data_IF_838943708320
#
_entry.id   IF_838943708320
#
_cell.length_a   1.000
_cell.length_b   1.000
_cell.length_c   1.000
_cell.angle_alpha   90.00
_cell.angle_beta   90.00
_cell.angle_gamma   90.00
#
_symmetry.space_group_name_H-M   'P 1'
#
loop_
_entity.id
_entity.type
_entity.pdbx_description
1 polymer ?
#
# COMPACT_ATOMS: atom_id res chain seq x y z
N UNK A 1 -18.74 -69.42 -18.18
CA UNK A 1 -18.80 -68.76 -17.27
C UNK A 1 -19.47 -68.16 -16.61
N UNK A 2 -20.37 -67.57 -15.82
CA UNK A 2 -21.46 -66.47 -15.51
C UNK A 2 -21.19 -65.16 -16.23
N UNK A 3 -22.13 -64.60 -16.48
CA UNK A 3 -22.19 -62.96 -17.06
C UNK A 3 -21.69 -62.30 -16.07
N UNK A 4 -21.47 -62.53 -14.71
CA UNK A 4 -20.82 -61.99 -13.90
C UNK A 4 -19.32 -62.00 -13.52
N UNK A 5 -18.80 -62.73 -14.12
CA UNK A 5 -16.92 -63.57 -14.45
C UNK A 5 -17.02 -63.23 -15.39
N UNK A 6 -17.53 -62.31 -16.40
CA UNK A 6 -17.35 -62.11 -17.37
C UNK A 6 -16.06 -60.73 -17.21
N UNK A 7 -14.90 -60.67 -18.15
CA UNK A 7 -13.77 -60.19 -17.38
C UNK A 7 -13.97 -59.13 -19.19
N UNK A 8 -13.76 -57.78 -18.97
CA UNK A 8 -13.60 -56.53 -19.69
C UNK A 8 -12.76 -55.94 -19.41
N UNK A 9 -11.62 -55.31 -20.01
CA UNK A 9 -10.35 -54.85 -20.08
C UNK A 9 -9.53 -55.40 -18.62
N UNK A 10 -9.33 -56.59 -18.20
CA UNK A 10 -9.15 -57.24 -16.76
C UNK A 10 -10.01 -56.70 -15.76
N UNK A 11 -10.86 -56.38 -15.90
CA UNK A 11 -11.91 -55.77 -14.58
C UNK A 11 -13.31 -57.54 -14.79
N UNK A 12 -13.44 -57.71 -13.53
CA UNK A 12 -15.06 -58.85 -13.76
C UNK A 12 -16.36 -56.94 -13.92
N UNK A 13 -17.19 -57.67 -14.44
CA UNK A 13 -18.54 -57.36 -14.47
C UNK A 13 -18.74 -56.48 -12.99
N UNK A 14 -18.26 -57.54 -11.70
CA UNK A 14 -18.42 -57.43 -10.51
C UNK A 14 -17.74 -56.34 -9.97
N UNK A 15 -16.07 -55.98 -10.40
CA UNK A 15 -15.33 -54.61 -10.51
C UNK A 15 -16.09 -53.64 -10.51
N UNK A 16 -16.47 -53.33 -12.02
CA UNK A 16 -17.18 -52.31 -12.24
C UNK A 16 -18.60 -51.87 -11.76
N UNK A 17 -19.42 -52.70 -11.25
CA UNK A 17 -20.51 -52.68 -10.50
C UNK A 17 -19.77 -52.06 -8.68
N UNK A 18 -18.73 -52.46 -8.60
CA UNK A 18 -18.61 -52.31 -7.31
C UNK A 18 -17.89 -50.64 -7.52
N UNK A 19 -17.03 -50.52 -8.42
CA UNK A 19 -16.79 -49.25 -8.60
C UNK A 19 -17.63 -48.31 -8.63
N UNK A 20 -18.96 -48.74 -9.41
CA UNK A 20 -19.89 -47.67 -9.72
C UNK A 20 -21.05 -47.43 -8.09
N UNK A 21 -20.66 -48.47 -7.52
CA UNK A 21 -21.53 -48.46 -6.13
C UNK A 21 -20.57 -47.49 -5.24
N UNK A 22 -19.13 -47.83 -5.35
CA UNK A 22 -18.16 -46.73 -4.39
C UNK A 22 -18.78 -45.28 -4.78
N UNK A 23 -18.83 -45.13 -6.11
CA UNK A 23 -19.00 -43.78 -6.75
C UNK A 23 -20.55 -43.26 -6.55
N UNK A 24 -21.52 -43.97 -6.44
CA UNK A 24 -22.96 -43.61 -6.38
C UNK A 24 -23.09 -43.77 -4.75
N UNK A 25 -22.49 -44.71 -4.43
CA UNK A 25 -22.70 -44.08 -2.61
C UNK A 25 -21.89 -43.28 -1.83
N UNK A 26 -20.72 -42.87 -2.72
CA UNK A 26 -19.88 -41.70 -1.84
C UNK A 26 -20.40 -40.66 -2.44
N UNK A 27 -21.52 -40.06 -3.44
CA UNK A 27 -22.13 -38.91 -3.78
C UNK A 27 -23.23 -38.94 -3.41
N UNK A 28 -23.57 -39.94 -2.79
CA UNK A 28 -24.96 -39.89 -1.78
C UNK A 28 -24.55 -39.55 -0.51
N UNK A 29 -23.12 -40.12 0.08
CA UNK A 29 -23.02 -39.65 1.07
C UNK A 29 -22.32 -38.34 1.49
N UNK A 30 -21.90 -37.66 0.14
CA UNK A 30 -21.30 -36.00 0.06
C UNK A 30 -22.19 -35.11 -0.14
N UNK A 31 -23.47 -35.54 -0.13
CA UNK A 31 -24.92 -35.11 -0.51
C UNK A 31 -25.40 -35.02 1.19
N UNK A 32 -25.37 -36.18 1.66
CA UNK A 32 -25.78 -36.69 3.27
C UNK A 32 -25.23 -35.25 3.78
N UNK A 33 -23.39 -35.34 3.84
CA UNK A 33 -22.44 -34.30 4.37
C UNK A 33 -23.05 -33.05 3.94
N UNK A 34 -23.19 -32.64 2.42
CA UNK A 34 -23.84 -31.27 2.52
C UNK A 34 -24.88 -31.05 3.50
N UNK A 35 -26.14 -32.07 3.16
CA UNK A 35 -27.35 -31.81 3.74
C UNK A 35 -27.42 -31.50 5.76
N UNK A 36 -26.56 -32.57 6.24
CA UNK A 36 -25.51 -32.14 7.74
C UNK A 36 -25.09 -30.83 7.47
N UNK A 37 -24.40 -30.51 7.06
CA UNK A 37 -23.71 -29.15 6.97
C UNK A 37 -25.10 -28.01 7.03
N UNK A 38 -25.66 -27.92 6.44
CA UNK A 38 -27.20 -27.28 6.11
C UNK A 38 -27.88 -27.00 7.39
N UNK A 39 -27.98 -28.44 7.51
CA UNK A 39 -29.30 -28.40 8.57
C UNK A 39 -29.03 -28.78 10.34
N UNK A 40 -28.05 -29.05 10.65
CA UNK A 40 -27.06 -29.71 11.66
C UNK A 40 -26.48 -28.21 12.24
N UNK A 41 -24.74 -28.06 11.28
CA UNK A 41 -23.80 -27.90 11.66
C UNK A 41 -24.47 -25.75 11.48
N UNK A 42 -24.77 -25.39 10.80
CA UNK A 42 -25.57 -24.40 10.56
C UNK A 42 -26.65 -24.00 11.45
N UNK A 43 -27.00 -24.68 12.34
CA UNK A 43 -27.93 -24.19 13.42
C UNK A 43 -27.29 -24.40 14.86
N UNK A 44 -25.99 -25.15 14.48
CA UNK A 44 -25.07 -25.10 16.21
C UNK A 44 -23.75 -24.04 15.88
N UNK A 45 -23.81 -23.46 14.85
CA UNK A 45 -22.60 -22.51 14.34
C UNK A 45 -23.89 -20.93 14.85
N UNK A 46 -24.63 -21.00 14.77
CA UNK A 46 -25.89 -19.69 15.09
C UNK A 46 -25.81 -19.63 16.75
N UNK A 47 -25.39 -20.95 17.39
CA UNK A 47 -25.42 -20.71 18.97
C UNK A 47 -23.82 -20.43 19.82
N UNK A 48 -22.83 -19.48 18.65
CA UNK A 48 -21.38 -19.49 19.05
C UNK A 48 -21.92 -17.87 19.11
N UNK A 49 -20.43 -17.52 20.14
CA UNK A 49 -20.53 -15.72 20.17
C UNK A 49 -19.99 -15.14 19.07
N UNK A 50 -19.07 -15.98 17.81
CA UNK A 50 -18.50 -15.02 16.79
C UNK A 50 -18.96 -15.54 15.54
N UNK A 51 -19.57 -14.52 14.65
CA UNK A 51 -19.80 -14.71 13.01
C UNK A 51 -19.16 -15.40 12.29
N UNK A 52 -18.10 -15.36 12.73
CA UNK A 52 -16.95 -16.40 11.93
C UNK A 52 -16.95 -18.13 11.66
N UNK A 53 -17.42 -18.64 12.78
CA UNK A 53 -18.32 -19.81 12.68
C UNK A 53 -18.98 -20.20 11.48
N UNK A 54 -19.99 -19.09 11.56
CA UNK A 54 -21.25 -19.62 10.85
C UNK A 54 -20.73 -19.05 9.24
N UNK A 55 -19.86 -18.03 9.06
CA UNK A 55 -19.58 -17.74 7.65
C UNK A 55 -18.55 -18.68 7.03
N UNK A 56 -17.26 -19.31 8.05
CA UNK A 56 -16.77 -20.46 7.47
C UNK A 56 -17.34 -21.87 7.42
N UNK A 57 -18.34 -22.21 7.82
CA UNK A 57 -19.06 -23.07 7.78
C UNK A 57 -19.37 -23.08 5.92
N UNK A 58 -20.51 -21.84 5.91
CA UNK A 58 -20.93 -21.83 4.86
C UNK A 58 -19.91 -21.78 3.81
N UNK A 59 -18.54 -21.80 4.06
CA UNK A 59 -17.98 -20.91 2.60
C UNK A 59 -17.05 -22.33 2.66
N UNK A 60 -16.68 -23.07 3.44
CA UNK A 60 -16.06 -24.69 3.50
C UNK A 60 -17.13 -25.78 2.58
N UNK A 61 -18.34 -25.55 3.08
CA UNK A 61 -19.45 -26.64 2.60
C UNK A 61 -19.08 -27.02 1.49
N UNK A 62 -19.34 -26.50 0.32
CA UNK A 62 -19.38 -26.97 -1.15
C UNK A 62 -17.82 -27.22 -1.65
N UNK A 63 -16.93 -26.86 -1.20
CA UNK A 63 -15.50 -27.27 -1.65
C UNK A 63 -15.06 -28.86 -0.82
N UNK A 64 -15.68 -28.65 0.74
CA UNK A 64 -15.66 -29.78 1.45
C UNK A 64 -16.28 -31.29 0.39
N UNK A 65 -17.64 -30.88 -0.07
CA UNK A 65 -18.70 -31.71 -0.78
C UNK A 65 -17.95 -32.63 -2.61
N UNK A 66 -17.28 -31.28 -2.70
CA UNK A 66 -16.46 -31.54 -4.15
C UNK A 66 -15.34 -32.24 -3.98
N UNK A 67 -14.28 -32.01 -2.80
CA UNK A 67 -13.41 -32.69 -2.67
C UNK A 67 -13.10 -34.41 -1.99
N UNK A 68 -14.80 -34.16 -1.49
CA UNK A 68 -15.10 -35.59 -1.20
C UNK A 68 -15.23 -36.76 -2.34
N UNK A 69 -16.05 -35.93 -3.19
CA UNK A 69 -16.79 -36.73 -4.89
C UNK A 69 -15.74 -37.03 -5.44
N UNK A 70 -14.03 -35.74 -5.06
CA UNK A 70 -13.62 -36.10 -6.40
C UNK A 70 -12.46 -37.51 -5.34
N UNK A 71 -12.15 -37.47 -3.62
CA UNK A 71 -11.47 -38.38 -3.48
C UNK A 71 -12.39 -39.64 -3.26
N UNK A 72 -13.44 -39.51 -3.40
CA UNK A 72 -14.40 -41.17 -3.66
C UNK A 72 -14.46 -41.71 -4.99
N UNK A 73 -14.09 -40.46 -5.83
CA UNK A 73 -13.72 -41.13 -7.85
C UNK A 73 -12.61 -41.98 -7.68
N UNK A 74 -11.57 -41.19 -6.92
CA UNK A 74 -10.11 -41.81 -7.18
C UNK A 74 -10.44 -43.14 -5.91
N UNK A 75 -10.80 -43.02 -5.15
CA UNK A 75 -11.18 -44.62 -4.65
C UNK A 75 -11.58 -45.44 -5.32
N UNK A 76 -13.00 -45.17 -5.95
CA UNK A 76 -13.79 -46.07 -7.07
C UNK A 76 -13.12 -46.49 -8.01
N UNK A 77 -12.29 -45.84 -8.98
CA UNK A 77 -10.93 -45.71 -9.61
C UNK A 77 -9.93 -46.96 -9.26
N UNK A 78 -9.50 -46.48 -8.12
CA UNK A 78 -8.41 -47.46 -7.50
C UNK A 78 -8.92 -49.07 -7.25
N UNK A 79 -9.92 -49.19 -7.18
CA UNK A 79 -10.59 -50.72 -7.28
C UNK A 79 -10.65 -50.88 -8.96
N UNK A 80 -10.28 -50.35 -10.13
CA UNK A 80 -10.02 -51.23 -11.15
C UNK A 80 -8.91 -51.37 -11.67
N UNK A 81 -8.72 -52.35 -11.56
CA UNK A 81 -7.27 -52.80 -12.35
C UNK A 81 -7.19 -52.98 -13.93
N UNK A 82 -6.42 -52.62 -14.51
CA UNK A 82 -6.33 -52.58 -15.75
C UNK A 82 -4.82 -53.40 -16.08
N UNK A 83 -4.88 -54.86 -16.28
CA UNK A 83 -3.77 -55.28 -16.65
C UNK A 83 -3.37 -55.12 -18.05
N UNK A 84 -2.07 -55.01 -18.13
CA UNK A 84 -1.43 -55.06 -19.59
C UNK A 84 -1.38 -56.49 -20.49
N UNK A 85 -1.87 -57.03 -20.01
CA UNK A 85 -1.42 -58.68 -20.66
C UNK A 85 -2.79 -58.74 -21.17
N UNK A 86 -4.26 -58.50 -21.20
CA UNK A 86 -5.30 -58.88 -22.01
C UNK A 86 -5.19 -57.49 -23.40
N UNK A 87 -5.16 -56.54 -23.21
CA UNK A 87 -4.77 -55.84 -24.73
C UNK A 87 -4.27 -56.65 -25.59
N UNK A 88 -2.99 -57.56 -25.30
CA UNK A 88 -2.47 -58.24 -26.10
C UNK A 88 -2.94 -59.45 -26.69
N UNK A 89 -3.96 -59.90 -25.53
CA UNK A 89 -4.53 -61.03 -25.84
C UNK A 89 -6.10 -60.99 -26.37
N UNK A 90 -6.40 -59.76 -26.92
CA UNK A 90 -7.50 -59.65 -27.49
C UNK A 90 -7.31 -60.40 -29.14
N UNK A 91 -5.75 -60.07 -29.51
CA UNK A 91 -5.51 -60.38 -31.12
C UNK A 91 -5.39 -61.86 -31.16
N UNK A 92 -5.83 -62.69 -30.28
CA UNK A 92 -5.75 -64.36 -30.16
C UNK A 92 -7.26 -64.70 -30.44
N UNK A 93 -7.86 -63.92 -29.90
CA UNK A 93 -9.54 -64.62 -29.71
C UNK A 93 -10.18 -63.82 -31.17
N UNK A 94 -10.29 -62.85 -31.27
CA UNK A 94 -11.40 -62.11 -32.20
C UNK A 94 -10.88 -62.25 -34.09
N UNK A 95 -10.00 -62.35 -34.55
CA UNK A 95 -9.09 -62.74 -35.79
C UNK A 95 -9.34 -61.34 -36.64
N UNK A 96 -9.45 -60.34 -36.26
CA UNK A 96 -9.94 -58.94 -36.30
C UNK A 96 -8.57 -58.19 -36.77
N UNK A 97 -7.66 -58.68 -38.34
CA UNK A 97 -6.68 -57.69 -38.15
C UNK A 97 -6.96 -56.11 -38.57
N UNK A 98 -6.63 -55.72 -37.61
CA UNK A 98 -5.77 -54.38 -36.83
C UNK A 98 -4.00 -55.14 -37.61
N UNK A 99 -3.57 -54.13 -38.43
CA UNK A 99 -2.49 -54.60 -38.90
C UNK A 99 -1.38 -54.41 -38.09
N UNK A 100 -1.10 -55.21 -37.08
CA UNK A 100 -0.22 -55.24 -35.92
C UNK A 100 0.79 -56.32 -36.90
N UNK A 101 0.61 -56.35 -37.49
CA UNK A 101 2.20 -57.52 -38.63
C UNK A 101 3.41 -56.73 -38.85
N UNK A 102 3.41 -55.92 -38.57
CA UNK A 102 4.87 -54.85 -38.56
C UNK A 102 5.63 -54.86 -37.07
N UNK A 103 5.31 -55.63 -36.11
CA UNK A 103 5.31 -55.37 -34.68
C UNK A 103 5.68 -56.52 -33.93
N UNK A 104 6.58 -56.98 -33.32
CA UNK A 104 6.85 -58.13 -33.01
C UNK A 104 5.96 -58.45 -31.56
N UNK A 105 5.42 -59.54 -30.97
CA UNK A 105 4.31 -59.31 -29.59
C UNK A 105 5.12 -58.66 -28.40
N UNK A 106 6.69 -58.66 -28.26
CA UNK A 106 7.64 -57.79 -27.38
C UNK A 106 7.22 -56.13 -27.68
N UNK A 107 7.10 -55.47 -28.65
CA UNK A 107 6.89 -54.49 -28.78
C UNK A 107 5.61 -53.94 -29.01
N UNK A 108 4.77 -55.03 -28.69
CA UNK A 108 3.32 -54.45 -28.97
C UNK A 108 2.59 -54.17 -27.32
N UNK A 109 3.37 -55.10 -26.40
CA UNK A 109 3.78 -55.47 -25.02
C UNK A 109 4.12 -54.10 -24.69
N UNK A 110 5.36 -53.53 -25.01
CA UNK A 110 5.77 -52.16 -24.72
C UNK A 110 5.43 -51.03 -24.95
N UNK A 111 4.53 -50.76 -25.92
CA UNK A 111 3.98 -50.15 -26.44
C UNK A 111 2.25 -49.72 -25.59
N UNK A 112 1.68 -51.02 -24.95
CA UNK A 112 0.81 -51.22 -24.36
C UNK A 112 1.20 -50.59 -23.09
N UNK A 113 1.94 -50.91 -22.24
CA UNK A 113 2.65 -50.80 -20.93
C UNK A 113 2.85 -49.43 -20.85
N UNK A 114 3.35 -48.42 -22.15
CA UNK A 114 3.50 -47.28 -22.02
C UNK A 114 2.44 -46.53 -22.10
N UNK A 115 1.35 -47.12 -23.03
CA UNK A 115 0.55 -46.17 -22.79
C UNK A 115 -0.50 -46.25 -21.31
N UNK A 116 -0.48 -47.34 -20.59
CA UNK A 116 -1.47 -47.51 -19.83
C UNK A 116 -0.67 -46.47 -18.69
N UNK A 117 0.77 -46.95 -18.34
CA UNK A 117 1.78 -46.10 -17.77
C UNK A 117 1.57 -44.39 -17.98
N UNK A 118 1.27 -44.12 -19.06
CA UNK A 118 0.75 -42.89 -19.10
C UNK A 118 -0.63 -42.60 -19.02
N UNK A 119 -2.06 -43.20 -19.53
CA UNK A 119 -2.79 -42.98 -18.58
C UNK A 119 -2.82 -43.28 -17.27
N UNK A 120 -2.64 -43.98 -16.27
CA UNK A 120 -2.42 -43.56 -15.33
C UNK A 120 -1.60 -42.28 -14.27
N UNK A 121 -0.51 -41.92 -14.86
CA UNK A 121 0.08 -40.82 -14.83
C UNK A 121 -0.44 -39.76 -15.26
N UNK A 122 -1.62 -39.79 -16.14
CA UNK A 122 -2.26 -38.55 -16.85
C UNK A 122 -3.33 -38.68 -15.63
N UNK A 123 -3.98 -39.54 -15.36
CA UNK A 123 -5.09 -39.60 -14.23
C UNK A 123 -4.74 -38.85 -13.11
N UNK A 124 -3.28 -39.47 -12.58
CA UNK A 124 -3.16 -39.26 -11.34
C UNK A 124 -2.68 -37.82 -11.02
N UNK A 125 -2.28 -36.90 -11.73
CA UNK A 125 -1.91 -35.82 -12.15
C UNK A 125 -3.41 -34.79 -12.65
N UNK A 126 -4.34 -35.27 -12.64
CA UNK A 126 -5.31 -34.71 -13.56
C UNK A 126 -5.64 -34.87 -11.70
N UNK A 127 -6.10 -35.65 -11.28
CA UNK A 127 -6.68 -35.68 -9.70
C UNK A 127 -5.94 -34.87 -8.81
N UNK A 128 -4.44 -34.55 -8.39
CA UNK A 128 -4.01 -33.83 -8.10
C UNK A 128 -4.17 -32.69 -8.09
N UNK A 129 -4.27 -32.27 -9.88
CA UNK A 129 -4.34 -30.80 -10.34
C UNK A 129 -5.84 -30.15 -9.66
N UNK A 130 -6.63 -31.26 -9.85
CA UNK A 130 -8.42 -31.09 -9.63
C UNK A 130 -8.76 -31.08 -7.69
N UNK A 131 -7.52 -31.16 -6.72
CA UNK A 131 -7.81 -31.11 -5.32
C UNK A 131 -7.32 -29.86 -5.08
N UNK A 132 -5.78 -29.28 -6.22
CA UNK A 132 -5.22 -28.56 -5.80
C UNK A 132 -6.35 -27.10 -6.06
N UNK A 133 -7.18 -26.89 -7.25
CA UNK A 133 -7.70 -26.46 -7.80
C UNK A 133 -9.08 -26.13 -6.89
N UNK A 134 -9.37 -27.33 -6.17
CA UNK A 134 -10.43 -27.45 -4.84
C UNK A 134 -10.44 -26.55 -3.84
N UNK A 135 -8.76 -26.91 -3.19
CA UNK A 135 -8.27 -26.17 -1.88
C UNK A 135 -8.34 -24.63 -2.62
N UNK A 136 -7.86 -24.20 -3.52
CA UNK A 136 -7.55 -22.70 -3.83
C UNK A 136 -8.96 -21.99 -4.07
N UNK A 137 -9.63 -22.73 -4.69
CA UNK A 137 -11.25 -22.10 -4.47
C UNK A 137 -11.70 -22.12 -3.10
N UNK A 138 -11.68 -23.33 -1.84
CA UNK A 138 -11.74 -22.50 -0.56
C UNK A 138 -10.88 -21.69 0.17
N UNK A 139 -9.86 -21.77 -0.67
CA UNK A 139 -8.78 -20.36 0.07
C UNK A 139 -9.41 -18.87 -0.74
N UNK A 140 -9.82 -19.23 -1.53
CA UNK A 140 -10.20 -17.87 -2.32
C UNK A 140 -12.16 -17.38 -1.84
N UNK A 141 -12.74 -18.44 -1.35
CA UNK A 141 -13.95 -18.41 -0.66
C UNK A 141 -13.53 -17.92 0.65
N UNK A 142 -12.97 -18.15 1.43
CA UNK A 142 -12.45 -17.89 2.92
C UNK A 142 -11.63 -16.73 2.61
N UNK A 143 -11.20 -16.24 1.59
CA UNK A 143 -10.53 -15.02 1.58
C UNK A 143 -11.35 -13.57 1.55
N UNK A 144 -12.44 -13.86 0.23
CA UNK A 144 -13.65 -12.79 0.19
C UNK A 144 -14.62 -12.94 1.95
N UNK A 145 -15.11 -14.11 2.35
CA UNK A 145 -15.37 -14.03 3.67
C UNK A 145 -15.24 -13.18 4.17
N UNK A 146 -13.85 -13.24 4.46
CA UNK A 146 -13.10 -12.43 5.36
C UNK A 146 -12.80 -10.72 5.24
N UNK A 147 -12.95 -10.50 3.84
CA UNK A 147 -12.77 -9.66 3.15
C UNK A 147 -14.09 -8.75 3.61
N UNK A 148 -15.45 -8.96 3.53
CA UNK A 148 -16.99 -9.48 3.65
C UNK A 148 -17.23 -8.67 5.07
N UNK A 149 -16.80 -10.03 6.18
CA UNK A 149 -16.93 -9.46 7.42
C UNK A 149 -16.46 -8.79 8.16
N UNK A 150 -14.82 -8.47 7.68
CA UNK A 150 -13.97 -7.57 8.72
C UNK A 150 -13.45 -6.19 7.82
N UNK A 151 -13.38 -5.82 6.38
CA UNK A 151 -12.81 -5.29 6.30
C UNK A 151 -13.80 -3.85 5.52
N UNK A 152 -15.49 -4.91 5.27
CA UNK A 152 -16.14 -3.67 4.31
C UNK A 152 -16.98 -3.44 5.81
N UNK A 153 -17.25 -3.36 6.59
CA UNK A 153 -17.99 -2.68 7.64
C UNK A 153 -17.17 -2.15 9.05
N UNK A 154 -15.66 -1.88 8.40
CA UNK A 154 -15.18 -1.19 8.95
C UNK A 154 -14.74 0.29 7.35
N UNK A 155 -15.07 0.00 6.10
CA UNK A 155 -14.96 0.89 5.35
C UNK A 155 -16.56 1.94 5.33
N UNK A 156 -17.42 1.40 5.90
CA UNK A 156 -18.55 1.69 5.83
C UNK A 156 -18.96 2.35 6.86
N UNK A 157 -18.04 2.31 7.91
CA UNK A 157 -18.74 3.38 9.09
C UNK A 157 -17.39 4.40 9.42
N UNK A 158 -16.69 4.63 7.31
CA UNK A 158 -15.39 5.95 7.75
C UNK A 158 -16.49 6.48 6.63
N UNK A 159 -16.14 7.63 7.07
CA UNK A 159 -16.96 8.59 6.41
C UNK A 159 -15.97 9.23 4.99
N UNK A 160 -14.95 8.39 4.82
CA UNK A 160 -13.76 8.24 3.57
C UNK A 160 -14.63 7.58 2.11
N UNK A 161 -14.60 8.36 1.31
CA UNK A 161 -14.76 7.87 -0.18
C UNK A 161 -14.01 7.08 -0.62
N UNK A 162 -12.53 6.94 -0.39
CA UNK A 162 -11.41 6.35 -0.79
C UNK A 162 -11.73 4.84 -0.37
N UNK A 163 -12.03 4.23 1.01
CA UNK A 163 -12.56 2.86 1.21
C UNK A 163 -13.31 2.27 0.18
N UNK A 164 -14.35 2.70 -0.05
CA UNK A 164 -15.31 2.21 -1.23
C UNK A 164 -15.08 2.05 -2.66
N UNK A 165 -13.63 2.92 -3.29
CA UNK A 165 -12.99 2.70 -4.48
C UNK A 165 -11.48 1.72 -4.34
N UNK A 166 -11.10 1.53 -3.16
CA UNK A 166 -9.62 0.56 -2.90
C UNK A 166 -10.39 -0.64 -2.19
N UNK A 167 -11.28 -0.69 -1.93
CA UNK A 167 -11.89 -2.34 -1.39
C UNK A 167 -12.20 -3.16 -2.83
N UNK A 168 -12.92 -2.67 -3.93
CA UNK A 168 -12.70 -3.33 -4.60
C UNK A 168 -11.83 -3.79 -5.84
N UNK A 169 -10.74 -2.88 -5.91
CA UNK A 169 -9.46 -2.92 -6.49
C UNK A 169 -8.71 -4.14 -5.64
N UNK A 170 -8.47 -4.11 -3.90
CA UNK A 170 -7.87 -5.34 -3.78
C UNK A 170 -8.70 -6.20 -2.99
N UNK A 171 -9.86 -6.38 -3.29
CA UNK A 171 -10.72 -7.57 -3.17
C UNK A 171 -10.13 -8.65 -4.60
N UNK A 172 -10.34 -7.69 -5.84
CA UNK A 172 -10.04 -8.25 -7.38
C UNK A 172 -8.85 -8.63 -7.13
N UNK A 173 -7.83 -7.44 -6.49
CA UNK A 173 -6.33 -8.42 -7.01
C UNK A 173 -5.77 -9.28 -6.06
N UNK A 174 -6.44 -9.50 -4.76
CA UNK A 174 -6.17 -10.49 -3.76
C UNK A 174 -6.89 -11.64 -4.46
N UNK A 175 -7.82 -11.73 -5.18
CA UNK A 175 -8.45 -13.44 -5.76
C UNK A 175 -7.48 -13.64 -6.91
N UNK A 176 -6.78 -12.54 -7.70
CA UNK A 176 -6.09 -12.87 -8.85
C UNK A 176 -5.06 -13.33 -8.46
N UNK A 177 -4.24 -12.91 -7.62
CA UNK A 177 -3.24 -13.44 -6.56
C UNK A 177 -3.47 -14.99 -6.43
N UNK A 178 -4.69 -15.20 -5.54
CA UNK A 178 -4.61 -16.87 -5.08
C UNK A 178 -5.25 -17.41 -6.01
N UNK A 179 -5.53 -17.43 -7.44
CA UNK A 179 -5.98 -18.18 -8.19
C UNK A 179 -4.52 -18.76 -9.36
N UNK A 180 -3.69 -17.29 -9.54
CA UNK A 180 -2.60 -17.73 -9.92
C UNK A 180 -1.78 -18.73 -9.67
N UNK A 181 -1.59 -18.62 -8.20
CA UNK A 181 -0.40 -18.86 -7.01
C UNK A 181 -1.19 -20.48 -7.20
N UNK A 182 -2.65 -20.45 -7.25
CA UNK A 182 -3.28 -21.92 -7.08
C UNK A 182 -3.40 -22.63 -8.48
N UNK A 183 -3.06 -22.06 -9.64
CA UNK A 183 -3.20 -22.42 -10.92
C UNK A 183 -1.27 -23.26 -10.99
N UNK A 184 -0.91 -22.42 -10.76
CA UNK A 184 1.08 -22.85 -10.60
C UNK A 184 0.99 -24.00 -9.37
N UNK A 185 0.70 -23.93 -8.28
CA UNK A 185 0.86 -25.00 -7.33
C UNK A 185 0.25 -25.98 -8.40
N UNK A 186 -0.91 -26.18 -8.66
CA UNK A 186 -1.72 -27.76 -9.19
C UNK A 186 -0.57 -27.77 -10.78
N UNK A 187 -0.30 -27.20 -11.54
CA UNK A 187 0.80 -27.45 -12.47
C UNK A 187 1.90 -28.12 -12.43
N UNK A 188 2.29 -27.26 -11.10
CA UNK A 188 3.91 -28.65 -10.55
C UNK A 188 3.36 -29.54 -9.83
N UNK A 189 2.10 -29.65 -8.97
CA UNK A 189 1.69 -31.08 -8.19
C UNK A 189 1.48 -32.44 -9.65
N UNK A 190 1.00 -31.80 -10.72
CA UNK A 190 0.68 -32.17 -12.26
C UNK A 190 2.19 -32.66 -12.75
N UNK A 191 3.02 -32.50 -12.36
CA UNK A 191 4.39 -32.63 -13.30
C UNK A 191 4.60 -31.80 -13.81
N UNK A 192 4.08 -30.50 -14.42
CA UNK A 192 5.00 -29.85 -15.04
C UNK A 192 6.00 -28.93 -14.36
N UNK A 193 6.79 -28.80 -15.28
CA UNK A 193 7.92 -27.63 -14.86
C UNK A 193 7.06 -26.20 -15.38
N UNK A 194 7.01 -25.68 -13.87
CA UNK A 194 6.28 -24.01 -13.31
C UNK A 194 7.76 -23.09 -13.35
N UNK A 195 9.06 -23.77 -13.51
CA UNK A 195 10.28 -22.67 -13.35
C UNK A 195 10.26 -21.34 -14.52
N UNK A 196 9.91 -21.59 -15.60
CA UNK A 196 9.63 -20.33 -16.63
C UNK A 196 8.53 -19.72 -16.27
N UNK A 197 7.27 -20.21 -15.63
CA UNK A 197 6.59 -19.50 -15.43
C UNK A 197 6.70 -18.62 -13.69
N UNK A 198 7.44 -18.76 -13.02
CA UNK A 198 7.57 -18.31 -11.91
C UNK A 198 8.84 -17.29 -11.81
N UNK A 199 9.87 -17.78 -12.74
CA UNK A 199 10.66 -16.89 -13.39
C UNK A 199 9.83 -15.74 -14.06
N UNK A 200 9.31 -15.68 -15.35
CA UNK A 200 8.33 -14.38 -15.62
C UNK A 200 7.53 -13.95 -14.76
N UNK A 201 6.88 -14.45 -13.83
CA UNK A 201 6.33 -13.46 -12.91
C UNK A 201 6.95 -13.29 -11.67
N UNK A 202 8.33 -13.85 -11.77
CA UNK A 202 9.44 -12.92 -10.72
C UNK A 202 9.54 -11.62 -11.38
N UNK A 203 10.17 -11.56 -12.43
CA UNK A 203 10.64 -10.21 -13.44
C UNK A 203 9.22 -9.74 -13.67
N UNK A 204 8.31 -10.17 -13.96
CA UNK A 204 7.04 -9.17 -14.54
C UNK A 204 6.88 -8.16 -12.94
N UNK A 205 6.67 -9.09 -11.89
CA UNK A 205 6.30 -8.73 -10.58
C UNK A 205 7.55 -7.48 -9.90
N UNK A 206 8.48 -7.88 -10.25
CA UNK A 206 9.50 -6.57 -10.25
C UNK A 206 9.65 -5.80 -10.74
N UNK A 207 9.56 -5.56 -12.39
CA UNK A 207 8.63 -4.55 -12.98
C UNK A 207 7.42 -3.71 -12.37
N UNK A 208 7.05 -4.37 -12.20
CA UNK A 208 5.11 -4.04 -11.74
C UNK A 208 5.72 -3.44 -10.14
N UNK A 209 6.74 -3.57 -9.45
CA UNK A 209 7.14 -3.04 -8.17
C UNK A 209 7.60 -2.02 -8.30
N UNK A 210 8.76 -1.68 -9.56
CA UNK A 210 9.31 -0.85 -9.82
C UNK A 210 8.31 0.58 -10.62
N UNK A 211 7.66 -0.13 -11.55
CA UNK A 211 6.00 1.03 -11.41
C UNK A 211 5.57 1.59 -10.39
N UNK A 212 5.18 0.62 -9.53
CA UNK A 212 4.28 1.23 -8.70
C UNK A 212 5.29 2.21 -7.51
N UNK A 213 6.33 2.16 -7.22
CA UNK A 213 7.28 2.78 -6.17
C UNK A 213 6.94 4.04 -5.68
N UNK A 214 6.28 4.57 -6.18
CA UNK A 214 6.03 5.96 -6.39
C UNK A 214 4.58 6.29 -5.71
N UNK A 215 3.82 5.53 -5.70
CA UNK A 215 2.62 5.16 -5.20
C UNK A 215 2.82 4.67 -3.97
N UNK A 216 4.07 3.49 -3.89
CA UNK A 216 3.90 3.32 -2.60
C UNK A 216 4.47 4.14 -1.71
N UNK A 217 5.65 4.89 -1.95
CA UNK A 217 6.29 6.00 -1.27
C UNK A 217 5.40 6.92 -0.87
N UNK A 218 4.82 7.73 -1.79
CA UNK A 218 3.54 8.47 -1.40
C UNK A 218 2.68 7.86 -0.40
N UNK A 219 2.56 6.42 -0.28
CA UNK A 219 1.21 6.22 0.44
C UNK A 219 1.99 5.90 2.58
N UNK A 220 3.28 5.66 1.93
CA UNK A 220 3.95 5.75 3.29
C UNK A 220 4.34 7.38 3.69
N UNK A 221 4.57 8.26 3.01
CA UNK A 221 4.90 9.33 3.06
C UNK A 221 3.46 9.82 3.77
N UNK A 222 2.53 9.39 3.59
CA UNK A 222 1.14 9.81 3.97
C UNK A 222 1.11 9.55 5.72
N UNK A 223 1.51 8.38 5.83
CA UNK A 223 1.50 7.47 7.11
C UNK A 223 2.27 7.87 8.12
N UNK A 224 3.73 8.66 8.07
CA UNK A 224 4.42 9.54 8.40
C UNK A 224 3.73 11.01 8.85
N UNK A 225 3.37 11.58 7.84
CA UNK A 225 2.87 12.92 8.06
C UNK A 225 1.82 12.34 9.41
N UNK A 226 0.99 11.60 9.54
CA UNK A 226 0.36 11.19 10.25
C UNK A 226 0.62 10.52 11.73
N UNK A 227 2.00 10.14 11.93
CA UNK A 227 2.75 9.08 12.95
C UNK A 227 3.59 10.07 13.44
N UNK A 228 4.19 11.18 12.88
CA UNK A 228 5.35 12.00 13.14
C UNK A 228 4.96 13.04 13.34
N UNK A 229 3.77 14.12 12.90
CA UNK A 229 3.11 15.10 13.20
C UNK A 229 3.93 16.42 12.49
N UNK A 230 5.12 16.00 11.33
CA UNK A 230 5.14 17.82 11.68
C UNK A 230 4.76 19.07 11.40
N UNK A 231 3.24 18.91 11.09
CA UNK A 231 2.69 19.80 10.79
C UNK A 231 1.01 18.97 10.38
N UNK A 232 0.20 20.12 10.82
CA UNK A 232 -0.79 19.58 11.24
C UNK A 232 -2.00 20.45 9.95
N UNK A 233 -3.39 19.74 9.59
CA UNK A 233 -4.41 20.74 8.99
C UNK A 233 -4.59 22.03 9.54
N UNK A 234 -4.23 22.94 8.97
CA UNK A 234 -4.83 24.86 9.04
C UNK A 234 -3.32 25.33 9.65
N UNK A 235 -2.43 24.47 9.78
CA UNK A 235 -0.86 24.80 9.89
C UNK A 235 -0.14 25.65 8.46
N UNK A 236 0.32 26.71 8.25
CA UNK A 236 1.40 27.20 7.99
C UNK A 236 2.63 26.09 7.78
N UNK A 237 2.83 25.99 6.58
CA UNK A 237 4.48 25.34 6.16
C UNK A 237 5.14 26.05 4.78
N UNK A 238 6.30 25.69 4.94
CA UNK A 238 7.32 26.05 3.60
C UNK A 238 8.13 24.55 3.33
N UNK A 239 7.98 24.05 2.03
CA UNK A 239 8.63 22.97 1.64
C UNK A 239 9.06 23.31 0.02
N UNK A 240 10.12 22.73 -0.61
CA UNK A 240 10.21 22.91 -1.88
C UNK A 240 10.04 24.09 -2.40
N UNK A 241 10.35 25.19 -1.43
CA UNK A 241 9.59 26.61 -2.22
C UNK A 241 8.54 26.94 -2.31
N UNK A 242 7.56 25.90 -1.83
CA UNK A 242 5.83 26.48 -1.57
C UNK A 242 5.89 26.88 -0.30
N UNK A 243 5.34 27.77 0.21
CA UNK A 243 4.56 28.75 0.93
C UNK A 243 3.28 28.57 1.22
N UNK A 244 2.40 28.14 2.39
CA UNK A 244 0.90 28.23 2.68
C UNK A 244 0.35 27.27 3.34
N UNK A 245 -0.58 26.65 3.75
CA UNK A 245 -1.05 26.76 4.70
C UNK A 245 -2.00 25.13 4.26
N UNK A 246 -1.91 23.92 5.05
CA UNK A 246 -1.84 22.95 4.68
C UNK A 246 -3.92 22.74 4.81
N UNK A 247 -4.10 22.81 4.41
CA UNK A 247 -5.67 22.23 4.04
C UNK A 247 -6.63 21.14 4.13
N UNK A 248 -5.82 19.72 3.59
CA UNK A 248 -5.96 18.80 3.67
C UNK A 248 -4.91 17.62 3.08
N UNK A 249 -4.68 16.53 4.08
CA UNK A 249 -3.56 15.82 3.76
C UNK A 249 -4.62 14.38 3.43
N UNK A 250 -4.28 14.20 2.19
CA UNK A 250 -4.54 13.10 1.57
C UNK A 250 -3.68 11.51 1.87
N UNK A 251 -4.26 10.67 1.38
CA UNK A 251 -3.65 9.33 1.05
C UNK A 251 -1.76 9.38 0.57
N UNK A 252 -2.15 9.93 -0.64
CA UNK A 252 -1.05 10.38 -1.56
C UNK A 252 -0.25 11.29 -1.61
N UNK A 253 -1.18 12.76 -1.50
CA UNK A 253 -0.83 13.68 -1.57
C UNK A 253 -1.21 15.09 -0.34
N UNK A 254 -0.88 15.95 0.34
CA UNK A 254 -1.26 17.08 1.02
C UNK A 254 -1.77 18.09 -0.47
N UNK A 255 -2.82 18.86 0.15
CA UNK A 255 -3.33 19.95 -0.52
C UNK A 255 -2.76 21.13 0.48
N UNK A 256 -2.14 22.27 0.34
CA UNK A 256 -1.23 23.78 0.23
C UNK A 256 -1.58 24.86 -0.43
N UNK A 257 -2.70 25.22 0.46
CA UNK A 257 -3.13 26.58 -0.23
C UNK A 257 -2.02 27.95 0.13
N UNK A 258 -1.40 28.02 -0.75
CA UNK A 258 -0.79 29.27 -0.92
C UNK A 258 -0.97 30.75 -0.44
N UNK A 259 -0.11 31.72 -0.16
CA UNK A 259 -0.73 32.83 0.47
C UNK A 259 -1.19 34.08 -0.95
N UNK A 260 -0.97 33.22 -1.77
CA UNK A 260 -2.00 34.02 -2.72
C UNK A 260 -3.17 33.34 -3.16
N UNK A 261 -3.88 32.31 -2.59
CA UNK A 261 -4.98 31.61 -2.28
C UNK A 261 -4.84 30.64 -3.44
N UNK A 262 -4.19 30.09 -3.72
CA UNK A 262 -4.13 28.93 -4.77
C UNK A 262 -3.98 27.50 -4.23
N UNK A 263 -4.53 26.51 -4.46
CA UNK A 263 -4.23 25.71 -3.85
C UNK A 263 -3.06 24.38 -4.86
N UNK A 264 -2.04 24.25 -4.13
CA UNK A 264 -0.92 23.29 -4.52
C UNK A 264 -0.70 21.83 -4.11
N UNK A 265 -1.23 20.64 -4.97
CA UNK A 265 -0.92 19.30 -4.70
C UNK A 265 0.62 18.53 -4.38
N UNK A 266 0.90 18.59 -3.20
CA UNK A 266 2.11 18.34 -2.80
C UNK A 266 2.09 16.79 -2.62
N UNK A 267 3.17 15.77 -3.46
CA UNK A 267 3.29 14.56 -3.28
C UNK A 267 3.92 14.28 -1.60
N UNK A 268 3.35 13.32 -0.97
CA UNK A 268 2.80 13.06 0.06
C UNK A 268 4.61 12.59 0.51
N UNK A 269 5.02 11.98 -0.76
CA UNK A 269 6.90 11.46 -0.69
C UNK A 269 7.85 12.84 -0.19
N UNK A 270 7.19 13.88 -0.86
CA UNK A 270 7.93 15.07 -0.43
C UNK A 270 8.42 15.65 0.99
N UNK A 271 7.54 15.42 1.51
CA UNK A 271 7.47 15.44 3.25
C UNK A 271 8.22 14.78 4.08
N UNK A 272 8.42 13.48 3.46
CA UNK A 272 9.45 12.37 4.31
C UNK A 272 10.95 12.65 3.07
N UNK A 273 11.36 13.20 1.87
CA UNK A 273 12.32 13.45 1.24
C UNK A 273 13.08 14.85 1.75
N UNK A 274 12.19 15.84 1.97
CA UNK A 274 12.94 17.20 2.01
C UNK A 274 12.64 17.96 3.14
N UNK A 275 13.00 18.66 3.89
CA UNK A 275 13.34 19.22 5.12
C UNK A 275 11.89 20.19 5.07
N UNK A 276 11.01 20.24 6.13
CA UNK A 276 9.95 21.29 6.49
C UNK A 276 9.93 22.07 7.44
N UNK A 277 9.48 23.38 6.91
CA UNK A 277 9.69 24.47 7.74
C UNK A 277 8.18 24.49 8.27
N UNK A 278 8.16 24.00 9.95
CA UNK A 278 6.55 24.73 10.14
C UNK A 278 6.70 26.01 11.23
N UNK A 279 6.12 26.85 10.12
CA UNK A 279 6.02 28.53 10.30
C UNK A 279 4.97 28.58 11.21
N UNK A 280 4.37 28.12 11.53
CA UNK A 280 3.12 28.04 13.15
C UNK A 280 3.69 27.75 14.13
N UNK A 281 4.50 26.69 14.19
CA UNK A 281 5.36 26.48 15.26
C UNK A 281 6.35 27.43 15.74
N UNK A 282 6.74 28.51 15.42
CA UNK A 282 7.55 29.65 15.74
C UNK A 282 7.18 30.12 16.69
N UNK A 283 8.00 30.12 17.84
CA UNK A 283 7.51 30.61 19.61
C UNK A 283 7.11 32.42 19.46
N UNK A 284 8.15 32.59 18.42
CA UNK A 284 7.85 34.42 18.45
C UNK A 284 8.95 34.93 16.96
N UNK A 285 8.28 36.00 16.35
CA UNK A 285 8.73 36.10 14.84
C UNK A 285 9.93 36.76 15.02
N UNK A 286 11.28 36.92 14.81
CA UNK A 286 12.25 37.51 14.81
C UNK A 286 12.25 38.70 13.66
N UNK A 287 12.66 40.12 14.02
CA UNK A 287 12.30 41.27 13.17
C UNK A 287 14.37 41.42 13.18
N UNK A 288 14.70 41.84 12.26
CA UNK A 288 16.32 42.36 12.41
C UNK A 288 16.20 43.88 11.08
N UNK A 289 15.77 45.17 12.28
CA UNK A 289 16.21 46.30 11.49
C UNK A 289 17.61 46.64 11.80
N UNK A 290 18.65 47.16 10.72
CA UNK A 290 19.21 47.69 10.55
C UNK A 290 19.60 49.64 10.21
N UNK A 291 19.72 50.08 11.15
CA UNK A 291 19.67 51.39 11.17
C UNK A 291 20.78 52.38 11.00
N UNK A 292 20.86 52.90 9.93
CA UNK A 292 21.75 53.58 9.54
C UNK A 292 21.97 54.92 10.03
N UNK A 293 22.77 55.84 10.57
CA UNK A 293 22.80 57.05 11.50
C UNK A 293 23.99 57.47 10.63
N UNK A 294 24.02 59.05 10.69
CA UNK A 294 24.81 59.70 9.97
C UNK A 294 26.60 59.70 10.89
N UNK A 295 27.47 60.14 9.59
CA UNK A 295 28.96 60.16 10.26
C UNK A 295 29.42 60.98 11.02
N UNK A 296 28.73 62.43 11.53
CA UNK A 296 29.10 63.28 12.35
C UNK A 296 28.66 62.81 13.67
N UNK A 297 27.88 61.62 13.87
CA UNK A 297 28.09 61.26 15.30
C UNK A 297 28.45 61.21 15.95
N UNK A 298 29.22 60.73 17.36
CA UNK A 298 29.70 60.83 18.17
C UNK A 298 30.04 59.40 18.82
N UNK A 299 30.60 59.02 19.96
CA UNK A 299 30.84 57.78 20.17
C UNK A 299 29.36 57.79 21.56
N UNK A 300 28.83 58.71 22.33
CA UNK A 300 28.03 58.94 23.28
C UNK A 300 26.37 59.08 22.17
N UNK A 301 26.36 59.36 21.50
CA UNK A 301 24.99 59.56 20.79
C UNK A 301 24.89 58.14 19.97
N UNK A 302 26.06 57.01 19.93
CA UNK A 302 25.68 56.06 19.18
C UNK A 302 25.32 55.65 20.58
N UNK A 303 25.89 55.42 21.83
CA UNK A 303 25.33 54.87 22.78
C UNK A 303 23.82 55.17 23.37
N UNK A 304 23.93 56.71 23.44
CA UNK A 304 21.88 56.94 23.48
C UNK A 304 21.46 56.63 21.97
N UNK A 305 21.38 56.76 20.73
CA UNK A 305 20.69 55.87 19.97
C UNK A 305 20.78 54.18 20.66
N UNK A 306 21.73 53.33 20.76
CA UNK A 306 21.58 51.68 21.35
C UNK A 306 20.88 51.71 22.26
N UNK A 307 20.80 52.90 23.70
CA UNK A 307 19.78 52.65 24.70
C UNK A 307 18.27 53.46 24.35
N UNK A 308 18.30 54.26 23.48
CA UNK A 308 16.74 54.33 23.13
C UNK A 308 16.32 53.19 22.39
N UNK A 309 16.78 52.49 21.57
CA UNK A 309 16.25 51.33 21.24
C UNK A 309 16.16 50.42 22.40
N UNK A 310 16.63 49.99 23.28
CA UNK A 310 16.33 49.40 24.56
C UNK A 310 15.35 49.79 25.51
N UNK A 311 14.95 51.15 25.18
CA UNK A 311 13.86 51.92 26.23
C UNK A 311 12.69 51.52 25.05
N UNK A 312 12.67 51.94 24.05
CA UNK A 312 11.47 51.72 23.28
C UNK A 312 10.83 49.76 23.46
N UNK A 313 12.55 49.11 23.38
CA UNK A 313 11.85 47.40 23.78
C UNK A 313 11.36 46.74 24.93
N UNK A 314 11.51 48.01 25.83
CA UNK A 314 11.18 47.64 27.29
C UNK A 314 9.84 48.69 27.49
N UNK A 315 9.63 49.77 26.58
CA UNK A 315 8.11 50.02 26.62
C UNK A 315 6.89 49.33 25.99
N UNK A 316 7.49 48.45 24.93
CA UNK A 316 6.71 47.75 23.85
C UNK A 316 6.74 46.33 24.34
N UNK A 317 7.14 46.08 26.10
CA UNK A 317 7.25 44.44 25.86
C UNK A 317 5.91 43.43 26.11
N UNK A 318 4.34 44.27 25.85
CA UNK A 318 3.84 43.54 26.05
C UNK A 318 3.45 42.71 23.83
N UNK A 319 4.19 43.47 23.25
CA UNK A 319 3.93 43.15 21.90
C UNK A 319 4.86 42.75 21.64
N UNK A 320 6.34 42.76 21.92
CA UNK A 320 8.10 41.57 21.71
C UNK A 320 8.20 40.84 22.83
N UNK A 321 8.97 40.28 22.61
CA UNK A 321 9.94 39.28 24.11
C UNK A 321 11.20 40.43 24.59
N UNK A 322 11.68 39.77 25.61
CA UNK A 322 12.32 40.19 26.54
C UNK A 322 13.52 40.50 26.14
N UNK A 323 13.99 39.49 24.93
CA UNK A 323 15.42 38.56 24.45
C UNK A 323 15.51 39.58 22.95
N UNK A 324 15.90 40.80 23.49
CA UNK A 324 16.53 41.87 22.13
C UNK A 324 17.97 42.22 22.38
N UNK A 325 18.40 42.15 21.04
CA UNK A 325 20.05 42.30 20.61
C UNK A 325 20.20 43.78 19.64
N UNK A 326 21.06 44.28 20.30
CA UNK A 326 21.04 46.02 19.96
C UNK A 326 22.81 46.69 19.78
N UNK A 327 23.44 46.42 18.95
CA UNK A 327 24.78 46.76 19.05
C UNK A 327 24.97 47.60 17.77
N UNK A 328 25.98 48.57 17.38
CA UNK A 328 27.28 49.09 16.55
C UNK A 328 27.65 47.92 15.95
N UNK A 329 27.07 47.57 14.57
CA UNK A 329 28.15 46.42 13.80
C UNK A 329 28.84 46.99 12.61
N UNK A 330 28.89 48.18 11.94
CA UNK A 330 29.36 48.18 11.00
C UNK A 330 29.47 49.87 10.65
N UNK A 331 30.79 50.30 10.15
CA UNK A 331 30.72 51.44 9.53
C UNK A 331 30.59 50.87 8.25
N UNK A 332 29.83 51.48 7.72
CA UNK A 332 29.03 51.43 6.06
C UNK A 332 29.30 52.65 5.42
N UNK A 333 29.35 52.11 4.31
CA UNK A 333 29.45 53.47 2.69
C UNK A 333 29.26 54.80 3.28
N UNK A 334 28.04 54.57 3.42
CA UNK A 334 27.15 56.21 3.93
C UNK A 334 26.52 56.57 5.30
N UNK A 335 26.72 55.54 6.06
CA UNK A 335 26.33 55.67 7.76
C UNK A 335 26.81 54.83 8.57
N UNK A 336 26.82 55.16 9.80
CA UNK A 336 27.34 54.02 11.15
C UNK A 336 25.62 53.27 11.22
N UNK A 337 26.32 51.95 11.10
CA UNK A 337 25.01 50.76 11.32
C UNK A 337 24.73 50.36 13.10
N UNK A 338 23.77 50.53 13.16
CA UNK A 338 23.35 50.28 14.24
C UNK A 338 22.40 49.01 13.97
N UNK A 339 22.56 47.51 14.30
CA UNK A 339 21.28 46.69 14.08
C UNK A 339 20.91 46.14 15.32
N UNK A 340 19.33 46.59 15.38
CA UNK A 340 18.64 45.96 16.39
C UNK A 340 17.86 44.39 15.73
N UNK A 341 17.73 43.89 16.60
CA UNK A 341 17.00 42.17 16.52
C UNK A 341 16.06 42.53 17.76
N UNK A 342 14.61 42.18 17.82
CA UNK A 342 13.47 42.08 18.53
C UNK A 342 12.63 40.70 18.19
N UNK A 343 11.99 39.86 18.99
CA UNK A 343 10.91 38.77 18.19
C UNK A 343 9.82 39.62 19.27
N UNK A 344 8.67 38.98 17.98
CA UNK A 344 7.48 39.74 18.19
C UNK A 344 6.51 38.49 18.54
N UNK A 345 6.07 38.74 19.86
CA UNK A 345 5.04 37.68 20.71
C UNK A 345 4.19 37.27 19.80
N UNK A 346 3.96 35.69 19.50
CA UNK A 346 3.38 34.67 18.87
C UNK A 346 1.76 35.50 18.74
N UNK A 347 1.56 36.06 19.24
CA UNK A 347 -0.17 36.39 19.18
C UNK A 347 -0.14 37.87 19.04
N UNK A 348 1.10 38.59 18.41
CA UNK A 348 1.13 40.00 18.38
C UNK A 348 1.04 40.05 16.64
N UNK A 349 -0.09 41.06 16.13
CA UNK A 349 0.08 41.18 14.49
C UNK A 349 1.41 41.56 14.06
N UNK A 350 2.31 40.50 13.29
CA UNK A 350 3.65 41.51 12.87
C UNK A 350 3.44 42.73 12.14
N UNK A 351 2.76 43.00 11.02
CA UNK A 351 2.90 44.11 10.34
C UNK A 351 2.67 45.72 11.37
N UNK A 352 1.61 45.28 12.54
CA UNK A 352 1.31 46.43 13.66
C UNK A 352 2.41 46.44 14.48
N UNK A 353 2.71 45.26 15.05
CA UNK A 353 3.85 45.85 15.70
C UNK A 353 4.82 45.96 15.67
N UNK A 354 5.89 45.70 14.22
CA UNK A 354 6.52 46.52 13.05
C UNK A 354 6.31 47.75 13.06
N UNK A 355 4.96 48.64 13.20
CA UNK A 355 4.78 49.96 12.94
C UNK A 355 4.46 50.94 13.86
N UNK A 356 4.01 50.02 14.76
CA UNK A 356 4.54 51.00 16.19
C UNK A 356 5.90 50.94 16.81
N UNK A 357 6.86 49.76 16.57
CA UNK A 357 8.64 50.01 16.91
C UNK A 357 8.82 50.98 16.00
N UNK A 358 8.67 50.75 14.67
CA UNK A 358 9.38 51.98 13.82
C UNK A 358 8.68 53.35 13.64
N UNK A 359 7.45 53.66 13.79
CA UNK A 359 6.98 55.21 14.33
C UNK A 359 7.52 55.47 16.17
N UNK A 360 8.00 54.69 17.00
CA UNK A 360 8.57 55.01 18.03
C UNK A 360 9.61 55.29 18.18
N UNK A 361 10.70 54.82 17.23
CA UNK A 361 11.91 54.67 16.64
C UNK A 361 12.00 56.50 15.78
N UNK A 362 11.21 56.66 14.99
CA UNK A 362 11.58 57.61 14.74
C UNK A 362 11.26 58.78 15.33
N UNK A 363 10.58 58.61 15.76
CA UNK A 363 9.82 60.01 17.02
C UNK A 363 11.24 60.13 18.02
N UNK A 364 11.25 59.06 18.48
CA UNK A 364 12.10 59.19 19.64
C UNK A 364 13.86 59.51 19.05
N UNK A 365 14.28 59.34 17.77
CA UNK A 365 15.39 59.62 17.36
C UNK A 365 15.61 60.94 16.97
N UNK A 366 14.02 61.22 16.26
CA UNK A 366 13.77 62.87 15.74
C UNK A 366 14.02 64.00 16.99
N UNK A 367 13.53 63.49 18.33
CA UNK A 367 13.51 64.40 19.47
C UNK A 367 14.50 64.39 20.34
N UNK A 368 15.58 63.63 19.93
CA UNK A 368 16.61 63.47 20.47
C UNK A 368 18.05 64.07 19.44
N UNK A 369 17.87 64.13 18.45
CA UNK A 369 18.46 64.71 17.30
C UNK A 369 19.81 63.50 16.88
N UNK A 370 18.99 62.62 16.77
CA UNK A 370 19.76 61.36 16.42
C UNK A 370 19.05 60.78 14.78
N UNK A 371 20.08 61.76 14.14
CA UNK A 371 19.59 61.68 12.58
C UNK A 371 19.97 60.16 11.67
N UNK A 372 19.11 59.93 10.97
CA UNK A 372 19.09 58.63 9.92
C UNK A 372 20.01 59.26 8.72
N UNK A 373 20.66 58.27 8.52
CA UNK A 373 21.35 58.37 7.58
C UNK A 373 20.98 58.16 6.08
N UNK A 374 20.63 59.32 5.29
CA UNK A 374 20.62 59.13 3.60
C UNK A 374 21.85 58.82 2.90
N UNK A 375 21.69 57.94 1.80
CA UNK A 375 23.19 58.19 0.62
C UNK A 375 23.36 59.18 0.48
N UNK A 376 24.76 59.35 0.87
CA UNK A 376 25.11 60.85 0.33
C UNK A 376 26.77 60.20 -0.61
N UNK A 377 26.91 61.90 -1.01
CA UNK A 377 28.38 61.53 -2.10
C UNK A 377 28.68 63.27 -1.78
N UNK A 378 29.92 62.90 -1.52
CA UNK A 378 30.80 64.47 -2.03
C UNK A 378 31.37 64.48 -2.46
N UNK A 379 30.67 65.64 -3.78
CA UNK A 379 31.07 66.14 -4.56
C UNK A 379 32.15 67.35 -4.84
N UNK A 380 32.99 67.05 -5.26
CA UNK A 380 34.61 67.86 -5.60
C UNK A 380 34.70 68.57 -6.70
N UNK A 381 34.16 69.48 -6.80
CA UNK A 381 34.26 70.94 -7.98
C UNK A 381 35.89 71.42 -8.00
N UNK A 382 36.12 70.86 -8.83
CA UNK A 382 37.81 71.96 -9.36
C UNK A 382 37.38 72.77 -10.56
N UNK A 383 37.57 74.18 -10.04
CA UNK A 383 37.33 75.16 -11.18
C UNK A 383 38.66 74.90 -11.96
N UNK A 384 38.40 74.44 -13.04
CA UNK A 384 39.91 74.85 -14.30
C UNK A 384 40.46 76.38 -14.17
N UNK A 385 41.83 76.41 -13.97
CA UNK A 385 42.12 78.11 -14.01
C UNK A 385 42.05 78.10 -15.56
#
# INVERSE_FOLDING_TARGET
MSFWETEYYGNTVIDYLICLGIILGGVIAAKIVYWLSKNVVKKLTKKTKTNLDDIIVDKVEEPVVFGLILGVTWYGLSWLNFPITDVVGIHEKTGDVIQWDLLSPAEVKDYVKNAYSWVEAFIRNLFNFLIVINITWLVARLADALIEEYIVPITEKSASDLDDQLLPIFRKGLRIIIWVMGIIVGLNNAGYDVGAVLAGLGIGGLAFALAAQDTVKNFFGGIMIFADKPFQIGERIQIGGIDGTVKEIGIRSTRVETLAGRIVTVPNSMFSDDAVENVDLEPSRKIMLNLGLTYDMNADQMEEAMQTLRDIAKDHHDLIEEDISVGFNAFGDFSLGIVFIYFIRKEADNLDTQTVMNLDILRRFGDKGLEMAFPTQTVLHQQLK
#
